data_IF_290814153352
#
_entry.id   IF_290814153352
#
_cell.length_a   1.000
_cell.length_b   1.000
_cell.length_c   1.000
_cell.angle_alpha   90.00
_cell.angle_beta   90.00
_cell.angle_gamma   90.00
#
_symmetry.space_group_name_H-M   'P 1'
#
loop_
_entity.id
_entity.type
_entity.pdbx_description
1 polymer ?
#
# COMPACT_ATOMS: atom_id res chain seq x y z
N UNK A 1 -7.17 -11.81 -10.29
CA UNK A 1 -7.24 -10.41 -9.51
C UNK A 1 -8.03 -11.25 -8.11
N UNK A 2 -7.49 -11.18 -6.84
CA UNK A 2 -7.43 -11.45 -5.69
C UNK A 2 -7.32 -10.28 -4.83
N UNK A 3 -7.34 -9.29 -4.56
CA UNK A 3 -7.23 -7.93 -4.31
C UNK A 3 -9.32 -7.94 -3.89
N UNK A 4 -9.14 -7.88 -2.44
CA UNK A 4 -10.53 -7.63 -1.87
C UNK A 4 -10.31 -6.29 -1.44
N UNK A 5 -11.38 -5.34 -1.87
CA UNK A 5 -11.79 -3.44 -1.56
C UNK A 5 -12.85 -3.62 -0.77
N UNK A 6 -12.70 -2.48 -0.03
CA UNK A 6 -13.98 -2.30 0.91
C UNK A 6 -14.62 -0.49 0.55
N UNK A 7 -15.15 -0.34 -0.51
CA UNK A 7 -15.19 0.90 -1.17
C UNK A 7 -15.35 1.95 0.00
N UNK A 8 -16.52 1.60 0.73
CA UNK A 8 -17.06 2.79 2.15
C UNK A 8 -15.82 3.23 2.95
N UNK A 9 -15.17 2.30 3.42
CA UNK A 9 -13.84 2.81 3.83
C UNK A 9 -13.28 3.26 3.21
N UNK A 10 -12.37 2.84 1.58
CA UNK A 10 -11.85 4.14 1.08
C UNK A 10 -12.20 5.15 0.59
N UNK A 11 -13.69 5.15 0.18
CA UNK A 11 -14.13 6.58 0.31
C UNK A 11 -14.36 7.25 1.61
N UNK A 12 -13.88 6.91 2.86
CA UNK A 12 -14.08 7.76 3.87
C UNK A 12 -12.79 8.01 4.08
N UNK A 13 -12.24 7.17 3.79
CA UNK A 13 -10.75 7.35 4.27
C UNK A 13 -9.81 8.67 3.00
N UNK A 14 -10.42 8.42 1.97
CA UNK A 14 -10.12 9.79 1.14
C UNK A 14 -10.47 11.17 1.25
N UNK A 15 -11.89 11.00 2.12
CA UNK A 15 -12.33 12.43 2.29
C UNK A 15 -11.35 12.69 3.43
N UNK A 16 -10.66 12.35 3.93
CA UNK A 16 -9.90 13.14 5.16
C UNK A 16 -8.15 13.39 4.68
N UNK A 17 -8.67 13.28 3.32
CA UNK A 17 -6.64 13.69 2.81
C UNK A 17 -6.89 14.77 2.32
N UNK A 18 -8.48 15.74 2.06
CA UNK A 18 -8.66 16.87 1.96
C UNK A 18 -8.90 16.84 0.28
N UNK A 19 -8.42 17.84 -0.29
CA UNK A 19 -8.34 17.80 -2.20
C UNK A 19 -7.97 17.05 -3.05
N UNK A 20 -8.37 16.36 -3.69
CA UNK A 20 -8.53 15.39 -5.13
C UNK A 20 -7.50 16.27 -5.64
N UNK A 21 -7.04 17.44 -5.59
CA UNK A 21 -6.22 18.06 -6.54
C UNK A 21 -4.93 18.17 -6.01
N UNK A 22 -4.90 17.84 -4.35
CA UNK A 22 -3.87 18.17 -3.80
C UNK A 22 -2.79 16.05 -3.97
N UNK A 23 -1.52 16.25 -4.19
CA UNK A 23 -0.59 15.35 -3.80
C UNK A 23 -0.34 14.04 -3.21
N UNK A 24 -1.44 13.21 -3.63
CA UNK A 24 -1.74 12.00 -2.68
C UNK A 24 -1.54 10.60 -3.45
N UNK A 25 -0.24 9.95 -2.59
CA UNK A 25 0.23 8.70 -3.00
C UNK A 25 0.04 7.56 -2.01
N UNK A 26 -1.36 6.85 -1.96
CA UNK A 26 -2.14 6.22 -0.91
C UNK A 26 -1.87 5.13 -1.01
N UNK A 27 -1.33 4.49 -0.20
CA UNK A 27 -1.26 2.60 -0.24
C UNK A 27 -0.76 2.10 1.20
N UNK A 28 -0.21 0.88 0.90
CA UNK A 28 0.52 -0.21 1.57
C UNK A 28 1.99 0.52 2.01
N UNK A 29 2.63 1.32 2.49
CA UNK A 29 3.95 1.49 2.08
C UNK A 29 4.98 0.39 2.45
N UNK A 30 6.22 0.47 2.33
CA UNK A 30 7.20 -0.39 2.34
C UNK A 30 8.72 0.32 1.90
N UNK A 31 9.79 0.30 2.38
CA UNK A 31 11.03 0.77 2.13
C UNK A 31 11.79 -1.05 2.03
N UNK A 32 12.06 -0.82 0.55
CA UNK A 32 13.58 -1.44 0.06
C UNK A 32 14.59 -0.38 -0.36
N UNK A 33 15.12 -0.50 -1.16
CA UNK A 33 16.01 0.50 -1.73
C UNK A 33 15.32 1.85 -1.85
N UNK A 34 14.36 2.47 -2.50
CA UNK A 34 12.98 3.06 -2.56
C UNK A 34 12.18 3.08 -1.37
N UNK A 35 11.57 3.99 -1.02
CA UNK A 35 10.19 3.99 -0.61
C UNK A 35 8.66 3.72 -1.33
N UNK A 36 7.85 2.56 -1.62
CA UNK A 36 6.60 2.69 -2.30
C UNK A 36 5.36 2.02 -1.75
N UNK A 37 4.57 1.56 -2.62
CA UNK A 37 3.28 1.38 -2.36
C UNK A 37 3.22 -0.10 -2.42
N UNK A 38 2.71 -0.85 -2.13
CA UNK A 38 2.68 -2.51 -2.36
C UNK A 38 1.69 -2.33 -3.30
N UNK A 39 1.78 -2.79 -4.71
CA UNK A 39 0.80 -3.24 -5.42
C UNK A 39 0.08 -4.45 -5.29
N UNK A 40 0.19 -5.16 -4.39
CA UNK A 40 -0.39 -6.34 -4.20
C UNK A 40 -1.47 -5.91 -3.04
N UNK A 41 -1.32 -5.02 -1.89
CA UNK A 41 -2.12 -4.34 -1.19
C UNK A 41 -3.12 -3.35 -2.18
N UNK A 42 -2.82 -2.82 -3.23
CA UNK A 42 -3.35 -2.19 -3.84
C UNK A 42 -3.26 -0.14 -3.83
N UNK A 43 -2.97 0.49 -4.15
CA UNK A 43 -2.88 1.69 -4.29
C UNK A 43 -3.78 2.68 -4.95
N UNK A 44 -4.20 4.18 -4.57
CA UNK A 44 -4.34 5.01 -5.35
C UNK A 44 -3.82 6.33 -5.17
N UNK A 45 -4.07 7.24 -6.60
CA UNK A 45 -3.21 8.37 -6.73
C UNK A 45 -4.42 9.31 -6.86
N UNK A 46 -4.10 10.76 -6.11
CA UNK A 46 -4.96 11.43 -6.18
C UNK A 46 -5.33 11.95 -7.76
N UNK A 47 -6.58 12.60 -8.16
CA UNK A 47 -6.43 13.55 -9.20
C UNK A 47 -5.44 14.20 -9.62
N UNK A 48 -4.82 15.02 -8.89
CA UNK A 48 -3.43 15.61 -9.31
C UNK A 48 -2.63 15.35 -9.35
N UNK A 49 -1.48 14.00 -8.15
CA UNK A 49 -0.80 13.20 -9.06
C UNK A 49 -1.06 12.33 -9.89
N UNK A 50 -2.30 11.55 -10.41
CA UNK A 50 -1.98 10.70 -11.59
C UNK A 50 -2.02 11.85 -13.13
N UNK A 51 -2.57 13.29 -12.80
CA UNK A 51 -2.19 14.56 -13.75
C UNK A 51 -0.87 14.40 -13.83
N UNK A 52 0.32 14.56 -13.36
CA UNK A 52 1.59 14.74 -13.07
C UNK A 52 2.23 13.63 -13.49
N UNK A 53 1.38 12.36 -12.81
CA UNK A 53 2.33 10.99 -13.80
C UNK A 53 2.29 10.81 -14.75
N UNK A 54 0.79 10.91 -15.04
CA UNK A 54 0.41 10.82 -17.12
C UNK A 54 1.36 11.77 -17.59
N UNK A 55 1.35 13.36 -17.23
CA UNK A 55 2.17 14.16 -18.47
C UNK A 55 3.86 13.57 -18.28
N UNK A 56 4.13 13.25 -17.27
CA UNK A 56 5.83 12.76 -17.08
C UNK A 56 5.75 11.08 -17.45
N UNK A 57 5.41 10.51 -17.88
CA UNK A 57 5.11 8.95 -17.46
C UNK A 57 6.49 8.71 -18.63
N UNK A 58 6.22 8.92 -19.58
CA UNK A 58 7.21 8.81 -21.28
C UNK A 58 8.40 9.92 -21.16
N UNK A 59 8.17 10.72 -19.88
CA UNK A 59 9.83 11.28 -19.97
C UNK A 59 10.85 10.50 -19.60
N UNK A 60 11.99 10.75 -19.53
CA UNK A 60 13.28 9.70 -19.34
C UNK A 60 13.78 9.76 -18.33
N UNK A 61 12.88 10.35 -16.78
CA UNK A 61 13.39 10.93 -15.49
C UNK A 61 12.63 9.77 -14.68
N UNK A 62 12.87 8.63 -15.07
CA UNK A 62 12.68 7.24 -13.75
C UNK A 62 11.32 6.91 -13.67
N UNK A 63 11.02 7.08 -14.82
CA UNK A 63 9.26 6.48 -14.74
C UNK A 63 9.37 5.29 -16.10
N UNK A 64 10.37 4.93 -16.55
CA UNK A 64 10.54 3.75 -17.06
C UNK A 64 9.11 2.87 -18.00
N UNK A 65 8.38 3.63 -18.74
CA UNK A 65 7.38 3.72 -19.17
C UNK A 65 6.86 2.21 -20.03
N UNK A 66 8.33 2.06 -20.55
CA UNK A 66 8.68 0.78 -21.61
C UNK A 66 8.88 -0.85 -20.89
N UNK A 67 8.83 -0.16 -19.34
CA UNK A 67 9.34 -1.65 -18.58
C UNK A 67 8.55 -2.82 -18.55
N UNK A 68 8.78 -4.14 -19.00
CA UNK A 68 7.82 -4.81 -18.43
C UNK A 68 8.43 -6.04 -17.22
N UNK A 69 8.01 -5.72 -15.87
CA UNK A 69 8.39 -6.22 -14.73
C UNK A 69 7.21 -6.62 -13.39
N UNK A 70 7.35 -7.34 -12.82
CA UNK A 70 6.73 -7.58 -12.04
C UNK A 70 6.93 -6.70 -10.70
N UNK A 71 7.89 -5.47 -10.41
CA UNK A 71 7.80 -4.30 -9.71
C UNK A 71 7.27 -3.04 -9.86
N UNK A 72 6.11 -3.19 -10.93
CA UNK A 72 5.71 -1.85 -11.25
C UNK A 72 5.03 -0.78 -10.16
N UNK A 73 5.00 -1.62 -8.97
CA UNK A 73 4.84 -0.60 -7.54
C UNK A 73 5.94 0.47 -7.08
N UNK A 74 7.33 -0.03 -7.39
CA UNK A 74 8.48 0.28 -7.46
C UNK A 74 8.69 1.27 -8.30
N UNK A 75 8.69 0.99 -9.88
CA UNK A 75 8.58 1.94 -10.78
C UNK A 75 7.66 3.27 -10.69
N UNK A 76 6.39 3.36 -10.11
CA UNK A 76 5.33 4.17 -10.19
C UNK A 76 5.80 4.79 -8.89
N UNK A 77 6.37 4.21 -7.49
CA UNK A 77 7.17 4.98 -6.67
C UNK A 77 8.38 5.80 -7.15
N UNK A 78 9.23 5.16 -7.87
CA UNK A 78 10.67 6.36 -8.14
C UNK A 78 10.35 7.71 -9.65
N UNK A 79 9.17 7.39 -10.22
CA UNK A 79 8.36 7.88 -10.83
C UNK A 79 7.97 9.10 -10.26
N UNK A 80 7.37 8.50 -8.94
CA UNK A 80 6.35 9.87 -8.30
C UNK A 80 7.36 10.27 -7.47
N UNK A 81 8.54 10.35 -6.96
CA UNK A 81 9.36 10.62 -6.00
C UNK A 81 10.49 11.74 -7.16
N UNK A 82 10.25 10.99 -8.30
CA UNK A 82 10.98 12.05 -8.88
C UNK A 82 10.66 13.24 -9.67
N UNK A 83 8.75 13.45 -9.49
CA UNK A 83 8.48 14.51 -9.42
C UNK A 83 7.89 14.95 -7.92
N UNK A 84 8.66 14.85 -7.01
CA UNK A 84 8.69 14.99 -5.72
C UNK A 84 7.42 14.80 -4.96
N UNK A 85 6.72 13.61 -5.25
CA UNK A 85 5.52 13.07 -4.43
C UNK A 85 5.80 11.79 -4.20
N UNK A 86 6.11 11.51 -2.90
CA UNK A 86 5.99 10.41 -1.73
C UNK A 86 4.73 10.06 -1.51
N UNK A 87 4.93 8.41 -1.17
CA UNK A 87 3.96 7.81 -0.38
C UNK A 87 2.89 8.74 0.96
N UNK A 88 1.52 8.64 1.00
CA UNK A 88 0.92 9.65 2.00
C UNK A 88 0.72 8.19 3.26
N UNK A 89 0.96 8.28 4.22
CA UNK A 89 0.89 7.89 5.59
C UNK A 89 -0.71 7.43 5.96
N UNK A 90 -0.98 5.90 5.36
CA UNK A 90 -2.60 5.58 5.59
C UNK A 90 -2.75 5.11 6.94
N UNK A 91 -1.97 4.91 7.82
CA UNK A 91 -2.20 4.10 8.78
C UNK A 91 -3.35 4.96 9.96
N UNK A 92 -3.74 4.48 10.91
CA UNK A 92 -4.88 5.21 11.84
C UNK A 92 -4.36 5.42 12.63
N UNK A 93 -4.75 6.51 13.47
CA UNK A 93 -4.05 7.62 14.73
C UNK A 93 -3.72 6.20 16.21
N UNK A 94 -3.54 5.31 16.01
CA UNK A 94 -3.03 4.34 16.59
C UNK A 94 -1.76 2.94 15.42
N UNK A 95 -1.68 3.69 14.70
CA UNK A 95 -0.26 3.14 13.73
C UNK A 95 -0.57 2.03 13.32
N UNK A 96 -1.86 1.71 13.16
CA UNK A 96 -2.10 0.60 12.39
C UNK A 96 -3.23 0.52 10.89
N UNK A 97 -2.44 -0.22 10.24
CA UNK A 97 -2.57 -0.28 8.57
C UNK A 97 -4.08 -0.54 8.29
N UNK A 98 -4.24 0.23 6.76
CA UNK A 98 -5.40 0.21 6.27
C UNK A 98 -5.28 -0.63 4.75
N UNK A 99 -4.40 -0.58 4.42
CA UNK A 99 -3.93 -1.17 2.93
C UNK A 99 -3.05 -2.79 3.49
N UNK A 100 -3.38 -3.82 2.74
CA UNK A 100 -3.03 -5.28 3.65
C UNK A 100 -2.24 -5.58 2.43
N UNK A 101 -1.30 -6.64 2.12
CA UNK A 101 -0.62 -6.74 1.29
C UNK A 101 -1.27 -8.64 1.11
N UNK A 102 -1.67 -8.79 2.75
CA UNK A 102 -1.89 -10.87 2.55
C UNK A 102 -3.47 -10.51 3.54
N UNK A 103 -3.85 -11.44 3.31
CA UNK A 103 -5.47 -12.14 3.68
C UNK A 103 -5.64 -11.56 5.32
N UNK A 104 -6.29 -11.14 6.23
CA UNK A 104 -6.66 -11.30 7.40
C UNK A 104 -5.84 -12.23 8.35
N UNK A 105 -5.93 -13.06 7.90
CA UNK A 105 -5.83 -14.64 8.97
C UNK A 105 -4.25 -14.63 8.66
N UNK A 106 -3.49 -14.04 7.62
CA UNK A 106 -2.22 -14.01 7.50
C UNK A 106 -1.55 -12.78 8.85
N UNK A 107 -2.17 -11.70 8.67
CA UNK A 107 -2.16 -10.30 9.67
C UNK A 107 -2.43 -10.54 11.03
N UNK A 108 -3.20 -11.29 11.43
CA UNK A 108 -3.53 -11.85 12.42
C UNK A 108 -2.38 -13.05 13.21
N UNK A 109 -2.11 -13.74 12.69
CA UNK A 109 -1.38 -15.06 12.64
C UNK A 109 0.57 -14.71 12.69
N UNK A 110 0.57 -13.36 11.76
CA UNK A 110 1.71 -13.46 11.63
C UNK A 110 2.80 -13.03 12.85
N UNK A 111 4.05 -13.83 12.75
CA UNK A 111 5.18 -13.74 13.83
C UNK A 111 6.58 -13.42 13.74
N UNK A 112 7.47 -12.57 14.09
CA UNK A 112 8.63 -12.84 13.53
C UNK A 112 9.46 -13.89 13.62
N UNK A 113 9.97 -14.01 12.51
CA UNK A 113 10.81 -15.60 12.63
C UNK A 113 11.88 -15.85 13.84
N UNK A 114 12.19 -17.12 14.30
CA UNK A 114 12.59 -17.48 15.26
C UNK A 114 14.18 -17.60 15.77
N UNK A 115 14.45 -17.81 14.11
CA UNK A 115 16.15 -18.17 13.83
C UNK A 115 16.53 -17.03 13.08
N UNK A 116 16.50 -15.75 13.28
CA UNK A 116 17.35 -14.88 13.11
C UNK A 116 17.39 -15.03 11.43
N UNK A 117 15.91 -15.73 10.96
CA UNK A 117 16.49 -15.50 9.54
C UNK A 117 15.64 -14.48 8.75
N UNK A 118 16.36 -13.65 7.36
CA UNK A 118 15.71 -12.13 7.32
C UNK A 118 14.33 -12.66 6.54
N UNK A 119 13.50 -11.72 6.80
CA UNK A 119 12.14 -11.75 6.41
C UNK A 119 12.23 -10.56 5.37
N UNK A 120 11.92 -10.39 4.27
CA UNK A 120 11.33 -9.28 4.14
C UNK A 120 10.67 -8.37 4.40
N UNK A 121 9.20 -9.02 4.48
CA UNK A 121 7.91 -8.37 5.06
C UNK A 121 8.52 -7.60 6.42
N UNK A 122 9.49 -7.97 7.29
CA UNK A 122 10.43 -7.26 8.49
C UNK A 122 10.91 -6.44 7.95
N UNK A 123 12.20 -6.79 7.44
CA UNK A 123 12.96 -5.60 6.64
C UNK A 123 12.09 -4.32 5.64
N UNK A 124 10.98 -4.90 5.32
CA UNK A 124 10.29 -3.53 4.17
C UNK A 124 9.21 -2.73 5.38
N UNK A 125 9.49 -3.48 6.27
CA UNK A 125 8.55 -2.22 8.13
C UNK A 125 9.81 -1.69 9.39
N UNK A 126 10.55 -2.03 8.75
CA UNK A 126 11.55 -2.02 9.96
C UNK A 126 11.82 -0.45 10.49
N UNK A 127 11.59 0.69 9.60
CA UNK A 127 11.85 1.75 9.86
C UNK A 127 10.49 2.59 10.97
N UNK A 128 9.24 1.87 10.84
CA UNK A 128 8.21 2.04 11.00
C UNK A 128 7.85 0.66 12.34
N UNK A 129 8.11 -0.20 12.33
CA UNK A 129 7.67 -1.42 12.99
C UNK A 129 6.35 -1.87 12.54
N UNK A 130 6.02 -3.35 12.91
CA UNK A 130 5.26 -3.70 12.53
C UNK A 130 4.13 -3.90 13.87
N UNK A 131 2.91 -4.20 13.63
CA UNK A 131 1.96 -4.36 14.78
C UNK A 131 0.79 -5.66 14.38
N UNK A 132 1.13 -6.65 15.22
CA UNK A 132 0.88 -7.65 15.20
C UNK A 132 -0.52 -8.18 16.05
N UNK A 133 -1.07 -9.38 15.67
CA UNK A 133 -2.55 -9.63 16.34
C UNK A 133 -3.35 -9.11 16.43
N UNK A 134 -4.18 -8.89 17.20
CA UNK A 134 -5.89 -7.98 16.69
C UNK A 134 -5.36 -6.79 16.24
N UNK A 135 -4.09 -6.04 16.97
CA UNK A 135 -3.41 -4.43 16.61
C UNK A 135 -3.16 -4.43 15.45
N UNK A 136 -3.17 -5.69 14.07
CA UNK A 136 -2.17 -5.69 12.96
C UNK A 136 -3.39 -4.28 12.38
N UNK A 137 -4.16 -4.06 12.43
CA UNK A 137 -4.86 -3.66 11.37
C UNK A 137 -6.06 -2.43 11.77
N UNK A 138 -6.40 -1.46 11.25
CA UNK A 138 -7.31 -0.67 11.53
C UNK A 138 -8.75 -1.47 11.47
N UNK A 139 -9.77 -0.74 11.85
CA UNK A 139 -10.94 -0.90 12.00
C UNK A 139 -11.78 -0.39 10.53
N UNK A 140 -11.12 1.00 10.11
CA UNK A 140 -11.54 0.97 9.02
C UNK A 140 -10.07 0.37 7.81
N UNK A 141 -10.07 -0.70 7.98
CA UNK A 141 -9.53 -1.18 6.69
C UNK A 141 -9.83 -0.80 5.61
N UNK A 142 -8.93 -0.84 4.33
CA UNK A 142 -9.58 -0.78 2.71
C UNK A 142 -9.20 -1.76 1.96
N UNK A 143 -8.42 -2.32 2.28
CA UNK A 143 -8.10 -3.20 1.27
C UNK A 143 -7.39 -4.70 1.96
N UNK A 144 -7.56 -5.79 1.46
CA UNK A 144 -7.10 -7.37 1.40
C UNK A 144 -6.29 -7.68 0.48
N UNK A 145 -5.17 -8.84 0.30
CA UNK A 145 -4.80 -9.14 -0.88
C UNK A 145 -5.28 -10.80 -0.39
N UNK A 146 -4.95 -11.38 -2.22
CA UNK A 146 -4.90 -13.04 -1.40
C UNK A 146 -6.34 -13.74 -0.90
N UNK A 147 -7.13 -12.71 -1.47
CA UNK A 147 -8.67 -12.85 -1.27
C UNK A 147 -9.53 -13.56 -1.71
N UNK A 148 -8.99 -14.90 -2.48
CA UNK A 148 -9.40 -16.00 -3.79
C UNK A 148 -10.85 -16.61 -3.35
N UNK A 149 -11.14 -16.36 -2.21
CA UNK A 149 -12.62 -17.14 -2.40
C UNK A 149 -13.35 -16.40 -1.24
N UNK A 150 -15.23 -16.57 -2.04
CA UNK A 150 -15.75 -15.58 -1.36
C UNK A 150 -16.25 -16.01 0.61
N UNK A 151 -15.60 -17.37 0.71
CA UNK A 151 -15.70 -17.43 2.24
C UNK A 151 -15.30 -16.59 2.92
N UNK A 152 -13.84 -16.52 2.48
CA UNK A 152 -12.73 -15.35 2.95
C UNK A 152 -13.23 -14.16 3.49
N UNK A 153 -14.15 -13.35 2.63
CA UNK A 153 -15.11 -12.26 2.97
C UNK A 153 -15.85 -12.39 4.03
N UNK A 154 -16.40 -13.56 4.08
CA UNK A 154 -17.89 -13.97 5.10
C UNK A 154 -17.23 -13.06 6.44
N UNK A 155 -16.48 -13.33 6.85
CA UNK A 155 -15.59 -12.93 8.71
C UNK A 155 -14.71 -11.47 8.31
N UNK A 156 -14.99 -10.57 7.84
CA UNK A 156 -14.55 -9.42 7.46
C UNK A 156 -15.99 -8.07 8.06
N UNK A 157 -16.24 -8.50 8.37
CA UNK A 157 -17.55 -7.32 8.85
C UNK A 157 -17.52 -8.22 10.43
#
# INVERSE_FOLDING_TARGET
DDLFVMPQNLREYLWTLGSAEDDHFVGRRFKSNVYFNSGGAGYALSRGTLRKFVEHIDDKHGCSAAAHTSMEDVMIAQCLTSLGIDFTDTRDSRGRERFHPFAPGSHLTWNYPKDGNRDWYEEYNKEWGLKLGEECCAPDSVSWHYMKKPAMVRHIY
#
